data_IF_076232368368
#
_entry.id   IF_076232368368
#
_cell.length_a   1.000
_cell.length_b   1.000
_cell.length_c   1.000
_cell.angle_alpha   90.00
_cell.angle_beta   90.00
_cell.angle_gamma   90.00
#
_symmetry.space_group_name_H-M   'P 1'
#
loop_
_entity.id
_entity.type
_entity.pdbx_description
1 polymer ?
#
# COMPACT_ATOMS: atom_id res chain seq x y z
N UNK A 1 18.46 0.22 -24.70
CA UNK A 1 18.76 -0.92 -24.20
C UNK A 1 17.18 -1.68 -24.54
N UNK A 2 17.34 -2.90 -24.42
CA UNK A 2 16.10 -3.16 -24.10
C UNK A 2 15.87 -4.48 -23.09
N UNK A 3 14.40 -4.35 -22.44
CA UNK A 3 14.56 -5.19 -21.26
C UNK A 3 15.36 -6.50 -21.13
N UNK A 4 14.77 -7.37 -22.62
CA UNK A 4 14.70 -8.93 -22.50
C UNK A 4 16.54 -9.26 -23.18
N UNK A 5 17.14 -7.51 -23.21
CA UNK A 5 18.74 -8.17 -23.41
C UNK A 5 19.84 -8.35 -22.10
N UNK A 6 19.36 -7.81 -21.35
CA UNK A 6 19.45 -7.37 -20.02
C UNK A 6 19.50 -9.12 -19.10
N UNK A 7 20.39 -9.85 -19.14
CA UNK A 7 20.73 -10.81 -18.37
C UNK A 7 20.34 -11.07 -16.79
N UNK A 8 19.87 -11.82 -16.43
CA UNK A 8 19.23 -11.95 -15.04
C UNK A 8 20.39 -11.71 -13.72
N UNK A 9 21.45 -11.64 -14.13
CA UNK A 9 22.62 -12.05 -13.39
C UNK A 9 23.17 -10.35 -13.46
N UNK A 10 23.33 -9.81 -14.44
CA UNK A 10 23.02 -8.32 -14.79
C UNK A 10 22.44 -7.41 -13.90
N UNK A 11 20.85 -7.71 -13.97
CA UNK A 11 19.61 -7.41 -13.50
C UNK A 11 19.81 -7.51 -12.50
N UNK A 12 20.36 -8.28 -11.59
CA UNK A 12 20.94 -8.58 -10.12
C UNK A 12 21.64 -7.90 -9.44
N UNK A 13 23.11 -7.31 -10.15
CA UNK A 13 23.78 -7.00 -9.71
C UNK A 13 23.62 -5.22 -9.74
N UNK A 14 22.44 -4.81 -10.83
CA UNK A 14 21.84 -3.52 -10.84
C UNK A 14 21.13 -2.75 -10.00
N UNK A 15 20.20 -4.32 -9.42
CA UNK A 15 19.47 -4.50 -8.29
C UNK A 15 20.52 -3.96 -6.88
N UNK A 16 21.39 -4.78 -6.60
CA UNK A 16 22.32 -4.60 -5.65
C UNK A 16 22.62 -3.10 -5.46
N UNK A 17 23.16 -2.73 -6.30
CA UNK A 17 24.10 -1.53 -6.82
C UNK A 17 23.07 -0.42 -6.32
N UNK A 18 21.87 -0.81 -6.44
CA UNK A 18 20.24 0.54 -6.73
C UNK A 18 20.11 -0.06 -5.30
N UNK A 19 20.34 -0.85 -4.34
CA UNK A 19 20.06 -0.75 -2.93
C UNK A 19 20.90 -0.19 -2.17
N UNK A 20 22.52 -0.85 -2.52
CA UNK A 20 23.52 0.16 -1.80
C UNK A 20 23.39 1.19 -1.69
N UNK A 21 23.17 2.26 -3.03
CA UNK A 21 23.12 3.64 -3.30
C UNK A 21 22.13 4.08 -1.91
N UNK A 22 21.01 3.70 -2.09
CA UNK A 22 20.00 3.44 -1.12
C UNK A 22 20.52 3.95 0.39
N UNK A 23 21.17 2.34 0.77
CA UNK A 23 21.54 2.34 2.05
C UNK A 23 22.62 3.47 2.28
N UNK A 24 24.01 3.81 1.53
CA UNK A 24 24.75 4.47 1.41
C UNK A 24 24.13 6.15 1.47
N UNK A 25 22.96 6.17 1.27
CA UNK A 25 22.82 7.92 1.19
C UNK A 25 21.88 8.20 2.68
N UNK A 26 20.80 6.67 3.06
CA UNK A 26 20.13 6.65 4.47
C UNK A 26 20.46 6.79 5.78
N UNK A 27 22.12 5.88 5.54
CA UNK A 27 22.81 6.03 6.68
C UNK A 27 22.31 5.00 7.50
N UNK A 28 23.08 5.01 8.99
CA UNK A 28 22.90 4.13 10.28
C UNK A 28 21.49 4.62 10.86
N UNK A 29 20.40 5.08 10.17
CA UNK A 29 19.64 5.49 11.17
C UNK A 29 18.95 4.25 12.18
N UNK A 30 18.92 4.59 13.52
CA UNK A 30 18.42 3.37 14.43
C UNK A 30 17.26 3.15 14.44
N UNK A 31 16.63 1.84 14.84
CA UNK A 31 15.46 1.93 14.46
C UNK A 31 14.22 2.23 15.41
N UNK A 32 13.23 3.53 14.73
CA UNK A 32 12.75 4.09 15.92
C UNK A 32 12.32 3.18 17.12
N UNK A 33 12.52 3.58 18.06
CA UNK A 33 11.89 2.94 19.23
C UNK A 33 10.04 3.37 19.12
N UNK A 34 9.65 2.03 19.44
CA UNK A 34 7.70 2.72 19.23
C UNK A 34 7.66 3.55 20.69
N UNK A 35 6.98 4.57 19.72
CA UNK A 35 6.25 5.99 20.61
C UNK A 35 5.96 5.35 22.15
N UNK A 36 6.83 5.88 23.16
CA UNK A 36 6.21 5.32 24.39
C UNK A 36 5.43 6.61 24.88
N UNK A 37 4.62 7.34 24.26
CA UNK A 37 3.57 8.13 24.50
C UNK A 37 2.43 8.14 23.57
N UNK A 38 1.10 7.39 24.03
CA UNK A 38 0.28 7.32 23.17
C UNK A 38 -0.38 8.85 23.47
N UNK A 39 0.14 10.05 23.43
CA UNK A 39 -0.67 11.81 23.37
C UNK A 39 -0.13 12.57 21.76
N UNK A 40 -0.92 12.42 20.76
CA UNK A 40 -0.15 12.98 19.88
C UNK A 40 0.03 14.89 20.25
N UNK A 41 0.94 15.12 19.87
CA UNK A 41 0.67 16.48 19.83
C UNK A 41 -0.23 17.20 18.68
N UNK A 42 -0.60 18.35 18.96
CA UNK A 42 -1.60 19.39 18.48
C UNK A 42 -2.30 18.76 17.27
N UNK A 43 -3.73 17.95 17.77
CA UNK A 43 -4.91 18.10 16.84
C UNK A 43 -5.83 18.75 17.52
N UNK A 44 -6.03 19.83 17.80
CA UNK A 44 -7.17 20.34 18.76
C UNK A 44 -8.75 21.01 17.69
N UNK A 45 -8.48 20.61 16.43
CA UNK A 45 -9.30 21.21 15.56
C UNK A 45 -10.50 19.59 15.02
N UNK A 46 -9.62 18.28 14.65
CA UNK A 46 -10.23 17.42 14.52
C UNK A 46 -11.43 16.73 15.18
N UNK A 47 -11.34 16.71 16.55
CA UNK A 47 -12.15 16.54 17.73
C UNK A 47 -13.82 17.71 17.88
N UNK A 48 -13.28 18.96 17.55
CA UNK A 48 -14.08 19.79 17.56
C UNK A 48 -15.06 19.38 16.03
N UNK A 49 -15.07 19.22 15.01
CA UNK A 49 -15.72 18.88 13.68
C UNK A 49 -16.41 17.45 14.22
N UNK A 50 -15.66 16.17 14.63
CA UNK A 50 -16.23 14.74 15.25
C UNK A 50 -17.69 15.43 16.03
N UNK A 51 -17.29 16.15 17.25
CA UNK A 51 -18.35 16.57 18.10
C UNK A 51 -19.49 17.30 17.47
N UNK A 52 -19.04 17.68 16.17
CA UNK A 52 -20.34 18.68 15.72
C UNK A 52 -20.94 17.30 15.02
N UNK A 53 -20.37 16.74 14.06
CA UNK A 53 -21.05 15.72 13.47
C UNK A 53 -22.24 14.36 14.17
N UNK A 54 -21.14 14.22 15.29
CA UNK A 54 -22.31 13.17 16.34
C UNK A 54 -23.37 14.17 17.17
N UNK A 55 -23.25 15.85 17.03
CA UNK A 55 -24.77 16.58 18.05
C UNK A 55 -25.40 16.54 17.10
N UNK A 56 -25.27 16.77 15.37
CA UNK A 56 -26.22 16.90 14.59
C UNK A 56 -27.06 15.74 14.28
N UNK A 57 -26.99 14.56 14.26
CA UNK A 57 -27.49 13.20 13.82
C UNK A 57 -28.54 12.91 15.16
N UNK A 58 -27.97 13.09 16.47
CA UNK A 58 -28.91 12.73 17.75
C UNK A 58 -30.05 13.06 17.77
N UNK A 59 -30.20 14.72 17.72
CA UNK A 59 -31.27 15.22 17.94
C UNK A 59 -32.98 15.31 16.94
N UNK A 60 -32.62 14.70 15.73
CA UNK A 60 -33.19 14.32 15.05
C UNK A 60 -34.18 13.55 14.70
N UNK A 61 -33.77 12.35 15.14
CA UNK A 61 -34.47 11.11 15.08
C UNK A 61 -35.00 10.79 16.37
N UNK A 62 -34.90 11.06 17.56
CA UNK A 62 -35.46 11.16 18.63
C UNK A 62 -37.05 11.78 18.84
N UNK A 63 -37.52 12.70 17.95
CA UNK A 63 -38.69 13.36 18.47
C UNK A 63 -39.58 12.98 17.50
N UNK A 64 -38.90 11.80 16.58
CA UNK A 64 -39.95 11.35 15.48
C UNK A 64 -40.72 10.11 15.98
N UNK A 65 -39.73 9.30 17.10
CA UNK A 65 -40.40 8.00 17.64
C UNK A 65 -41.34 8.19 18.47
N UNK A 66 -41.40 9.15 19.13
CA UNK A 66 -42.68 9.29 20.22
C UNK A 66 -43.96 9.65 19.92
N UNK A 67 -44.66 9.41 18.72
CA UNK A 67 -45.88 9.73 18.34
C UNK A 67 -46.55 8.72 17.50
N UNK A 68 -46.32 7.39 17.65
CA UNK A 68 -47.16 6.40 17.35
C UNK A 68 -47.73 5.76 18.35
N UNK A 69 -49.60 5.98 17.98
CA UNK A 69 -50.04 4.98 19.17
C UNK A 69 -50.12 3.64 19.31
N UNK A 70 -50.75 2.54 19.76
CA UNK A 70 -50.98 1.37 20.20
C UNK A 70 -52.23 1.10 19.83
N UNK A 71 -52.27 0.32 19.12
CA UNK A 71 -53.72 -0.99 19.35
C UNK A 71 -53.86 -2.49 18.96
N UNK A 72 -54.31 -3.30 19.64
CA UNK A 72 -54.29 -4.52 19.70
C UNK A 72 -54.74 -5.49 18.54
N UNK A 73 -54.54 -6.38 18.57
CA UNK A 73 -55.10 -7.40 17.24
C UNK A 73 -56.10 -8.49 17.65
N UNK A 74 -57.29 -8.41 16.18
CA UNK A 74 -57.65 -9.44 16.53
C UNK A 74 -58.36 -9.83 14.90
N UNK A 75 -58.18 -11.17 14.21
CA UNK A 75 -58.44 -11.16 12.97
C UNK A 75 -60.06 -11.62 12.12
N UNK A 76 -59.95 -11.67 11.17
CA UNK A 76 -60.94 -12.35 10.44
C UNK A 76 -61.28 -11.86 8.94
N UNK A 77 -61.01 -12.50 7.71
CA UNK A 77 -61.81 -13.36 6.80
C UNK A 77 -62.19 -12.80 5.61
N UNK A 78 -61.80 -13.44 3.86
CA UNK A 78 -62.41 -13.04 2.71
C UNK A 78 -61.73 -13.32 1.62
N UNK A 79 -62.17 -14.95 0.95
CA UNK A 79 -61.53 -14.76 0.06
C UNK A 79 -62.10 -14.64 -1.63
N UNK A 80 -61.18 -14.99 -2.61
CA UNK A 80 -61.63 -14.69 -4.32
C UNK A 80 -60.40 -15.50 -5.00
N UNK A 81 -60.75 -16.63 -5.66
CA UNK A 81 -59.94 -17.51 -6.60
C UNK A 81 -60.58 -17.49 -7.51
N UNK A 82 -59.22 -18.36 -8.47
CA UNK A 82 -59.36 -18.82 -9.90
C UNK A 82 -58.38 -19.79 -10.11
N UNK A 83 -58.92 -21.09 -10.73
CA UNK A 83 -57.84 -22.12 -10.90
C UNK A 83 -57.39 -23.07 -10.51
N UNK A 84 -57.77 -23.76 -9.38
CA UNK A 84 -56.99 -25.17 -9.11
C UNK A 84 -56.19 -25.06 -7.86
N UNK A 85 -55.13 -23.95 -8.40
CA UNK A 85 -54.24 -23.77 -6.75
C UNK A 85 -54.19 -23.07 -5.46
N UNK A 86 -54.72 -22.94 -4.71
CA UNK A 86 -54.74 -22.17 -3.56
C UNK A 86 -53.30 -21.27 -3.18
N UNK A 87 -53.62 -20.25 -4.05
CA UNK A 87 -52.31 -19.19 -3.82
C UNK A 87 -52.67 -18.16 -2.68
N UNK A 88 -52.13 -18.59 -1.24
CA UNK A 88 -52.10 -18.08 0.05
C UNK A 88 -51.63 -16.68 -0.83
N UNK A 89 -52.17 -15.70 -0.86
CA UNK A 89 -51.47 -14.35 -1.24
C UNK A 89 -50.96 -14.07 0.42
N UNK A 90 -49.89 -14.62 0.54
CA UNK A 90 -49.06 -13.79 1.69
C UNK A 90 -48.70 -12.68 0.95
N UNK A 91 -48.98 -11.16 1.57
CA UNK A 91 -48.18 -10.61 1.36
C UNK A 91 -47.28 -10.80 2.15
N UNK A 92 -46.10 -11.04 1.16
CA UNK A 92 -44.72 -10.83 1.75
C UNK A 92 -44.54 -9.62 2.15
N UNK A 93 -44.90 -9.01 3.31
CA UNK A 93 -44.26 -8.02 4.17
C UNK A 93 -43.43 -8.68 4.79
N UNK A 94 -41.66 -7.99 3.84
CA UNK A 94 -40.46 -8.27 4.25
C UNK A 94 -40.47 -8.58 5.50
N UNK A 95 -40.37 -10.29 6.48
CA UNK A 95 -40.04 -10.48 7.42
C UNK A 95 -39.36 -9.02 7.84
N UNK A 96 -39.33 -8.39 8.95
CA UNK A 96 -38.98 -7.12 9.78
C UNK A 96 -37.57 -7.59 9.99
N UNK A 97 -36.67 -7.30 9.98
CA UNK A 97 -35.12 -6.91 10.00
C UNK A 97 -34.92 -7.33 11.75
N UNK A 98 -35.22 -8.13 12.33
CA UNK A 98 -35.05 -8.12 13.79
C UNK A 98 -33.26 -9.13 13.51
N UNK A 99 -32.60 -8.45 14.41
CA UNK A 99 -31.84 -7.42 14.40
C UNK A 99 -30.51 -7.53 13.29
N UNK A 100 -30.00 -6.01 13.16
CA UNK A 100 -28.81 -6.16 12.78
C UNK A 100 -27.49 -6.65 13.63
N UNK A 101 -26.96 -7.75 13.34
CA UNK A 101 -25.65 -7.69 14.00
C UNK A 101 -24.59 -6.25 13.84
N UNK A 102 -24.06 -6.33 14.59
CA UNK A 102 -23.07 -4.68 15.13
C UNK A 102 -22.20 -4.70 13.22
N UNK A 103 -23.02 -3.67 12.55
CA UNK A 103 -22.16 -3.64 11.25
C UNK A 103 -20.68 -3.15 11.42
N UNK A 104 -19.75 -3.95 12.01
CA UNK A 104 -18.69 -3.35 12.37
C UNK A 104 -17.95 -2.42 10.95
N UNK A 105 -17.90 -0.93 11.01
CA UNK A 105 -17.23 -0.36 10.70
C UNK A 105 -15.89 -0.32 10.48
N UNK A 106 -15.66 -0.88 9.22
CA UNK A 106 -14.03 -1.10 9.16
C UNK A 106 -13.49 -0.12 8.96
N UNK A 107 -12.51 0.21 10.48
CA UNK A 107 -11.98 1.56 10.43
C UNK A 107 -12.18 2.21 11.83
N UNK A 108 -13.36 1.95 12.75
CA UNK A 108 -13.71 2.58 13.68
C UNK A 108 -13.20 2.67 14.79
N UNK A 109 -12.08 1.58 14.77
CA UNK A 109 -10.60 1.53 15.71
C UNK A 109 -9.32 1.52 15.19
N UNK A 110 -9.20 2.00 13.99
CA UNK A 110 -8.07 1.66 13.12
C UNK A 110 -7.47 2.91 13.63
N UNK A 111 -6.14 2.11 14.01
CA UNK A 111 -4.84 3.34 14.55
C UNK A 111 -4.90 4.32 13.26
N UNK A 112 -3.45 4.83 13.63
CA UNK A 112 -3.70 6.29 12.09
C UNK A 112 -2.47 5.62 11.88
N UNK A 113 -2.54 6.00 10.25
CA UNK A 113 -1.62 5.45 9.38
C UNK A 113 -0.70 5.02 9.47
N UNK A 114 0.08 6.41 9.95
CA UNK A 114 1.34 6.78 10.36
C UNK A 114 1.98 5.05 11.70
N UNK A 115 1.02 5.10 11.95
CA UNK A 115 1.56 3.87 12.90
C UNK A 115 1.02 2.45 12.60
N UNK A 116 0.18 2.32 12.19
CA UNK A 116 0.20 1.37 10.85
C UNK A 116 0.96 0.74 10.30
N UNK A 117 1.99 2.10 9.38
CA UNK A 117 2.94 1.80 8.66
C UNK A 117 4.35 1.85 9.43
N UNK A 118 4.46 2.37 10.45
CA UNK A 118 5.50 1.90 11.62
C UNK A 118 5.85 0.59 11.67
N UNK A 119 4.48 -0.02 12.30
CA UNK A 119 4.19 -1.36 12.94
C UNK A 119 4.72 -2.41 11.62
N UNK A 120 4.44 -2.11 10.44
CA UNK A 120 5.12 -2.58 9.41
C UNK A 120 6.18 -2.66 8.95
N UNK A 121 6.80 -1.47 8.82
CA UNK A 121 7.88 -1.19 8.55
C UNK A 121 9.12 -1.88 9.45
N UNK A 122 8.56 -1.97 10.58
CA UNK A 122 9.33 -2.72 11.76
C UNK A 122 9.78 -4.22 11.65
N UNK A 123 8.82 -5.12 10.87
CA UNK A 123 8.92 -6.19 10.56
C UNK A 123 10.11 -6.56 9.63
N UNK A 124 10.87 -5.47 9.35
CA UNK A 124 11.98 -5.64 8.04
C UNK A 124 13.19 -5.59 8.66
N UNK A 125 12.97 -4.87 10.09
CA UNK A 125 14.73 -5.35 10.70
C UNK A 125 14.86 -6.30 11.35
N UNK A 126 16.01 -5.87 10.68
CA UNK A 126 17.42 -7.10 11.86
C UNK A 126 17.49 -6.98 13.17
N UNK A 127 17.45 -7.96 14.35
CA UNK A 127 18.08 -7.38 15.79
C UNK A 127 20.04 -6.77 15.22
N UNK A 128 20.98 -7.41 13.95
CA UNK A 128 21.74 -6.76 13.80
C UNK A 128 21.66 -7.00 12.64
N UNK A 129 22.74 -6.17 11.48
CA UNK A 129 23.00 -6.13 10.08
C UNK A 129 23.21 -7.59 9.58
N UNK A 130 22.65 -8.67 8.27
CA UNK A 130 23.60 -9.40 8.20
C UNK A 130 24.86 -9.60 7.91
N UNK A 131 25.29 -10.50 8.57
CA UNK A 131 27.04 -10.88 8.10
C UNK A 131 27.21 -11.16 6.30
N UNK A 132 26.67 -11.48 5.83
CA UNK A 132 26.37 -11.74 4.26
C UNK A 132 26.24 -10.53 3.54
N UNK A 133 27.20 -10.44 2.52
CA UNK A 133 26.97 -9.24 1.85
C UNK A 133 25.74 -9.10 0.68
N UNK A 134 25.02 -8.03 0.70
CA UNK A 134 23.51 -8.21 -0.59
C UNK A 134 24.11 -8.95 -1.78
N UNK A 135 25.24 -8.52 -2.28
CA UNK A 135 25.40 -9.24 -3.50
C UNK A 135 25.52 -11.12 -3.61
N UNK A 136 26.25 -11.33 -2.48
CA UNK A 136 26.09 -12.79 -1.99
C UNK A 136 25.17 -12.87 -1.88
N UNK A 137 24.01 -12.64 -1.16
CA UNK A 137 22.96 -12.69 -0.35
C UNK A 137 21.81 -13.43 -1.66
N UNK A 138 21.66 -12.07 -2.89
CA UNK A 138 21.21 -12.64 -4.06
C UNK A 138 21.86 -13.02 -4.62
N UNK A 139 22.67 -13.99 -5.20
CA UNK A 139 23.85 -14.21 -5.84
C UNK A 139 22.78 -15.97 -5.29
N UNK A 140 23.01 -16.08 -3.84
CA UNK A 140 22.49 -17.41 -3.09
C UNK A 140 21.02 -17.95 -3.65
N UNK A 141 20.62 -16.75 -3.69
CA UNK A 141 18.83 -16.24 -3.68
C UNK A 141 18.76 -16.97 -5.14
N UNK A 142 19.38 -16.31 -6.84
CA UNK A 142 19.65 -16.79 -7.98
C UNK A 142 20.37 -18.18 -8.10
N UNK A 143 21.16 -18.56 -7.49
CA UNK A 143 21.35 -19.98 -7.73
C UNK A 143 20.70 -21.28 -7.43
N UNK A 144 19.74 -20.86 -6.26
CA UNK A 144 19.23 -21.75 -6.27
C UNK A 144 17.77 -21.73 -6.82
N UNK A 145 17.06 -20.22 -6.59
CA UNK A 145 15.95 -19.81 -7.09
C UNK A 145 16.12 -19.45 -8.76
N UNK A 146 16.29 -19.26 -9.61
CA UNK A 146 16.88 -18.70 -10.75
C UNK A 146 15.59 -17.55 -10.81
N UNK A 147 15.39 -16.47 -11.24
CA UNK A 147 14.01 -15.25 -11.44
C UNK A 147 14.57 -14.82 -12.86
N UNK A 148 13.36 -14.12 -13.44
CA UNK A 148 13.53 -13.27 -14.65
C UNK A 148 14.34 -12.11 -14.11
N UNK A 149 14.88 -11.66 -15.62
CA UNK A 149 15.67 -10.64 -15.34
C UNK A 149 13.93 -9.40 -14.75
N UNK A 150 13.08 -9.50 -15.37
CA UNK A 150 11.38 -8.88 -14.35
C UNK A 150 11.70 -8.59 -13.39
N UNK A 151 11.59 -9.74 -12.79
CA UNK A 151 11.40 -9.82 -11.20
C UNK A 151 12.96 -8.62 -10.81
N UNK A 152 13.70 -8.80 -10.85
CA UNK A 152 14.95 -8.19 -10.21
C UNK A 152 14.69 -6.68 -10.52
N UNK A 153 14.00 -6.52 -11.65
CA UNK A 153 14.38 -5.14 -11.89
C UNK A 153 12.85 -4.29 -11.24
N UNK A 154 11.70 -5.04 -11.25
CA UNK A 154 10.49 -5.16 -10.69
C UNK A 154 10.72 -4.81 -9.09
N UNK A 155 11.41 -5.77 -8.50
CA UNK A 155 11.79 -5.55 -6.97
C UNK A 155 12.60 -3.94 -6.86
N UNK A 156 13.77 -3.97 -7.47
CA UNK A 156 14.22 -2.54 -7.63
C UNK A 156 13.85 -1.42 -7.38
N UNK A 157 12.75 -1.36 -8.06
CA UNK A 157 11.61 -0.59 -8.63
C UNK A 157 10.24 -0.50 -7.46
N UNK A 158 10.29 -1.64 -7.38
CA UNK A 158 9.02 -1.70 -6.06
C UNK A 158 9.97 -0.84 -4.73
N UNK A 159 10.89 -1.16 -4.33
CA UNK A 159 11.59 -0.31 -3.27
C UNK A 159 12.26 0.80 -3.63
N UNK A 160 12.57 1.22 -4.33
CA UNK A 160 12.93 2.48 -5.13
C UNK A 160 11.47 3.49 -4.42
N UNK A 161 10.63 3.13 -5.30
CA UNK A 161 9.40 3.52 -5.25
C UNK A 161 9.14 4.33 -3.26
N UNK A 162 9.04 2.93 -2.81
CA UNK A 162 8.35 2.70 -1.50
C UNK A 162 9.58 3.80 -0.71
N UNK A 163 11.13 3.65 -0.67
CA UNK A 163 12.34 4.38 -0.28
C UNK A 163 12.42 5.92 -0.51
N UNK A 164 11.90 6.49 -1.69
CA UNK A 164 12.68 7.39 -2.67
C UNK A 164 11.38 8.73 -2.99
N UNK A 165 10.36 8.01 -3.33
CA UNK A 165 8.67 8.79 -4.36
C UNK A 165 7.41 8.46 -2.44
N UNK A 166 7.47 7.77 -2.06
CA UNK A 166 6.50 7.50 -0.92
C UNK A 166 7.12 7.74 0.33
N UNK A 167 8.64 7.52 0.62
CA UNK A 167 9.26 7.38 2.13
C UNK A 167 9.27 6.77 2.99
N UNK A 168 8.21 5.92 2.39
CA UNK A 168 7.18 4.58 3.47
C UNK A 168 8.30 4.37 4.29
N UNK A 169 9.33 3.35 3.80
CA UNK A 169 10.52 2.96 4.38
C UNK A 169 12.04 3.74 4.22
N UNK A 170 12.66 4.17 5.10
CA UNK A 170 14.29 4.45 5.18
C UNK A 170 14.80 2.82 5.07
N UNK A 171 16.10 2.91 3.97
CA UNK A 171 16.53 1.37 3.83
C UNK A 171 17.85 1.44 4.09
N UNK A 172 18.27 0.35 5.22
CA UNK A 172 19.11 0.76 5.63
C UNK A 172 20.13 -1.04 5.89
N UNK A 173 21.37 -1.00 6.08
CA UNK A 173 21.95 -2.11 6.40
C UNK A 173 21.62 -3.59 7.32
N UNK A 174 20.55 -2.76 8.21
CA UNK A 174 19.25 -4.05 9.02
C UNK A 174 18.10 -4.27 8.48
N UNK A 175 17.56 -3.72 7.38
CA UNK A 175 16.39 -3.71 6.81
C UNK A 175 16.50 -4.48 5.38
N UNK A 176 17.81 -4.10 4.67
CA UNK A 176 18.09 -3.95 3.32
C UNK A 176 17.94 -5.58 3.01
N UNK A 177 18.04 -6.91 3.03
CA UNK A 177 18.31 -8.41 2.92
C UNK A 177 17.07 -8.83 3.03
N UNK A 178 16.13 -8.42 4.01
CA UNK A 178 14.74 -8.65 4.40
C UNK A 178 13.61 -8.17 3.43
N UNK A 179 13.40 -7.02 2.67
CA UNK A 179 13.13 -6.11 1.99
C UNK A 179 13.32 -7.17 0.70
N UNK A 180 14.44 -7.17 0.08
CA UNK A 180 14.96 -7.78 -1.26
C UNK A 180 14.34 -9.21 -0.87
N UNK A 181 14.56 -10.12 0.34
CA UNK A 181 13.37 -11.06 0.02
C UNK A 181 12.41 -11.05 -0.09
N UNK A 182 11.66 -10.02 0.24
CA UNK A 182 10.18 -10.24 0.27
C UNK A 182 9.67 -9.30 -1.45
N UNK A 183 10.20 -8.57 -1.54
CA UNK A 183 10.60 -7.67 -2.89
C UNK A 183 10.66 -8.59 -4.11
N UNK A 184 11.62 -9.42 -3.47
CA UNK A 184 11.23 -10.91 -5.19
C UNK A 184 10.45 -11.81 -5.13
N UNK A 185 10.09 -12.28 -3.64
CA UNK A 185 9.19 -12.93 -3.39
C UNK A 185 7.76 -13.01 -3.77
N UNK A 186 7.36 -11.32 -3.87
CA UNK A 186 6.22 -11.03 -4.25
C UNK A 186 6.03 -10.54 -5.96
N UNK A 187 7.52 -9.52 -6.42
CA UNK A 187 7.52 -9.73 -7.65
C UNK A 187 7.58 -11.00 -8.57
N UNK A 188 8.08 -12.38 -8.19
CA UNK A 188 7.91 -13.20 -8.72
C UNK A 188 6.50 -13.71 -8.81
N UNK A 189 5.58 -13.84 -7.54
CA UNK A 189 4.31 -13.62 -8.09
C UNK A 189 3.69 -13.41 -8.42
N UNK A 190 4.11 -11.67 -9.08
CA UNK A 190 3.20 -10.93 -9.61
C UNK A 190 3.32 -11.23 -11.41
N UNK A 191 4.69 -11.51 -11.34
CA UNK A 191 5.37 -11.01 -12.93
C UNK A 191 5.54 -12.47 -13.61
N UNK A 192 5.57 -13.81 -12.64
CA UNK A 192 6.28 -14.78 -13.06
C UNK A 192 5.26 -15.84 -13.34
N UNK A 193 4.52 -16.73 -14.51
CA UNK A 193 3.59 -17.59 -14.73
C UNK A 193 3.78 -18.70 -13.46
N UNK A 194 5.16 -19.05 -12.81
CA UNK A 194 5.31 -20.11 -11.99
C UNK A 194 5.92 -19.65 -10.71
N UNK A 195 5.79 -19.60 -9.55
CA UNK A 195 6.29 -19.33 -8.23
C UNK A 195 6.97 -20.72 -7.95
N UNK A 196 8.00 -20.56 -7.02
CA UNK A 196 8.94 -21.50 -6.25
C UNK A 196 8.07 -21.77 -5.18
N UNK A 197 8.04 -23.12 -4.32
CA UNK A 197 7.41 -23.31 -3.32
C UNK A 197 7.66 -22.24 -1.97
N UNK A 198 7.04 -22.02 -1.08
CA UNK A 198 6.91 -20.99 -0.20
C UNK A 198 8.33 -21.02 0.93
N UNK A 199 8.22 -23.01 0.94
CA UNK A 199 9.27 -23.67 2.10
C UNK A 199 10.56 -23.41 1.48
N UNK A 200 10.91 -23.81 0.20
CA UNK A 200 11.80 -23.57 -0.46
C UNK A 200 12.57 -22.18 -0.55
N UNK A 201 11.50 -20.96 -0.91
CA UNK A 201 12.18 -19.87 -0.95
C UNK A 201 12.95 -19.46 0.44
N UNK A 202 11.87 -19.80 1.46
CA UNK A 202 12.21 -19.84 3.01
C UNK A 202 13.68 -19.96 3.05
N UNK A 203 13.56 -21.22 2.74
CA UNK A 203 14.87 -22.03 3.08
C UNK A 203 16.04 -21.46 2.61
N UNK A 204 16.16 -21.08 1.41
CA UNK A 204 17.11 -20.17 0.57
C UNK A 204 17.33 -19.19 1.20
N UNK A 205 16.03 -17.90 1.68
CA UNK A 205 16.22 -16.92 2.30
C UNK A 205 17.39 -16.77 3.67
N UNK A 206 16.98 -18.35 4.10
CA UNK A 206 17.27 -18.26 5.44
C UNK A 206 16.50 -17.64 6.55
N UNK A 207 15.29 -17.34 6.33
CA UNK A 207 14.12 -17.12 7.44
C UNK A 207 12.92 -18.53 7.72
N UNK A 208 11.96 -18.38 8.75
CA UNK A 208 11.30 -19.57 9.04
C UNK A 208 9.68 -18.86 8.23
N UNK A 209 8.95 -20.00 7.51
CA UNK A 209 8.17 -20.22 6.68
C UNK A 209 6.92 -18.94 7.24
N UNK A 210 6.84 -19.23 8.84
CA UNK A 210 6.15 -18.18 9.11
C UNK A 210 6.80 -16.17 8.86
N UNK A 211 7.90 -16.67 8.90
CA UNK A 211 8.38 -14.96 8.98
C UNK A 211 8.22 -14.45 7.78
N UNK A 212 8.89 -15.60 6.36
CA UNK A 212 8.49 -15.01 4.93
C UNK A 212 6.86 -14.97 4.63
N UNK A 213 6.06 -15.92 5.37
CA UNK A 213 4.93 -15.16 5.02
C UNK A 213 4.40 -13.72 5.46
N UNK A 214 4.90 -13.42 6.68
CA UNK A 214 4.76 -12.28 7.52
C UNK A 214 5.42 -10.85 6.57
N UNK A 215 6.60 -11.16 5.83
CA UNK A 215 7.55 -10.22 5.37
C UNK A 215 6.93 -10.06 3.54
N UNK A 216 6.18 -11.17 3.09
CA UNK A 216 5.25 -10.74 2.32
C UNK A 216 4.14 -9.98 1.74
N UNK A 217 3.21 -10.03 3.19
CA UNK A 217 2.30 -9.86 3.60
C UNK A 217 2.66 -8.14 3.58
N UNK A 218 3.53 -7.88 4.63
CA UNK A 218 4.14 -6.44 5.04
C UNK A 218 4.41 -6.39 3.90
N UNK A 219 5.26 -6.61 2.76
CA UNK A 219 5.85 -6.00 2.03
C UNK A 219 4.24 -5.33 0.69
N UNK A 220 3.43 -6.22 0.68
CA UNK A 220 2.12 -5.86 -0.08
C UNK A 220 1.48 -5.10 0.34
N UNK A 221 1.06 -4.66 1.79
CA UNK A 221 0.60 -3.37 1.91
C UNK A 221 1.51 -2.28 2.36
N UNK A 222 2.60 -2.34 1.96
CA UNK A 222 3.39 -1.10 1.87
C UNK A 222 3.73 -0.45 0.41
N UNK A 223 3.28 -1.45 -0.27
CA UNK A 223 3.14 -1.23 -1.47
C UNK A 223 1.92 -1.08 -2.62
N UNK A 224 0.89 -0.76 -1.43
CA UNK A 224 -0.53 -0.80 -1.27
C UNK A 224 -1.13 -1.80 -2.42
N UNK A 225 -0.23 -3.29 -2.66
CA UNK A 225 -0.54 -4.19 -3.70
C UNK A 225 -0.70 -3.70 -4.98
N UNK A 226 0.29 -2.25 -5.57
CA UNK A 226 0.25 -1.87 -6.83
C UNK A 226 1.99 -2.75 -7.38
N UNK A 227 1.79 -3.44 -8.00
CA UNK A 227 2.75 -4.32 -9.06
C UNK A 227 2.84 -4.08 -10.07
N UNK A 228 1.36 -3.33 -10.59
CA UNK A 228 1.74 -3.36 -11.97
C UNK A 228 2.62 -2.08 -12.58
N UNK A 229 3.96 -3.39 -13.18
CA UNK A 229 4.86 -2.56 -14.49
C UNK A 229 4.62 -2.79 -15.45
N UNK A 230 5.45 -1.66 -16.76
CA UNK A 230 5.35 -2.55 -17.81
C UNK A 230 6.95 -2.39 -18.31
N UNK A 231 7.13 -2.57 -19.46
CA UNK A 231 8.11 -2.81 -20.04
C UNK A 231 8.66 -1.55 -19.80
N UNK A 232 8.10 -0.30 -20.21
CA UNK A 232 9.05 1.15 -20.44
C UNK A 232 9.48 1.28 -19.20
N UNK A 233 8.71 1.13 -18.12
CA UNK A 233 8.90 1.40 -16.74
C UNK A 233 10.38 1.22 -16.05
N UNK A 234 10.26 -0.27 -16.55
CA UNK A 234 11.23 -1.11 -16.35
C UNK A 234 12.45 -1.25 -16.97
N UNK A 235 12.45 -0.62 -17.97
CA UNK A 235 13.92 -0.03 -18.35
C UNK A 235 14.10 1.16 -18.54
N UNK A 236 13.37 2.45 -18.38
CA UNK A 236 13.92 3.61 -17.37
C UNK A 236 14.06 3.45 -16.06
N UNK A 237 13.59 2.61 -15.41
CA UNK A 237 14.51 2.46 -14.67
C UNK A 237 15.90 1.92 -14.00
N UNK A 238 15.49 0.60 -14.70
CA UNK A 238 17.37 -0.20 -15.36
C UNK A 238 18.62 1.00 -15.98
N UNK A 239 17.46 2.32 -16.77
CA UNK A 239 18.95 3.33 -17.28
C UNK A 239 19.43 3.85 -16.25
N UNK A 240 18.11 4.32 -15.15
CA UNK A 240 18.40 4.85 -14.04
C UNK A 240 19.44 4.39 -13.01
N UNK A 241 19.81 3.18 -12.69
CA UNK A 241 20.26 1.92 -11.81
C UNK A 241 21.58 1.98 -12.64
N UNK A 242 21.82 1.81 -13.71
CA UNK A 242 23.27 1.77 -14.52
C UNK A 242 23.81 3.29 -14.58
N UNK A 243 23.05 4.53 -14.48
CA UNK A 243 23.65 5.98 -14.55
C UNK A 243 23.97 6.06 -12.45
N UNK A 244 23.09 5.43 -11.82
CA UNK A 244 23.58 5.23 -10.10
C UNK A 244 24.55 4.68 -10.18
N UNK A 245 25.08 3.27 -10.39
CA UNK A 245 26.22 2.92 -10.98
C UNK A 245 27.47 3.20 -10.88
N UNK A 246 27.37 3.67 -12.55
CA UNK A 246 28.39 4.37 -13.11
C UNK A 246 29.13 5.68 -12.27
N UNK A 247 28.16 6.11 -11.81
CA UNK A 247 28.97 7.25 -10.94
C UNK A 247 29.06 6.84 -9.38
N UNK A 248 28.91 5.91 -8.94
CA UNK A 248 29.50 4.90 -7.70
C UNK A 248 31.04 4.75 -7.73
N UNK A 249 31.21 4.91 -9.03
CA UNK A 249 32.52 4.52 -9.37
C UNK A 249 33.38 5.68 -9.13
N UNK A 250 33.02 6.69 -9.34
CA UNK A 250 33.76 8.28 -8.98
C UNK A 250 34.09 8.49 -7.61
N UNK A 251 35.07 8.18 -7.11
CA UNK A 251 35.35 8.67 -5.65
C UNK A 251 34.39 9.90 -5.17
N UNK A 252 33.38 9.94 -4.28
CA UNK A 252 32.49 11.07 -3.57
C UNK A 252 31.54 11.36 -4.18
N UNK A 253 30.40 10.08 -4.59
CA UNK A 253 29.31 10.34 -5.06
C UNK A 253 28.23 10.18 -4.07
N UNK A 254 27.76 11.87 -3.63
CA UNK A 254 26.47 12.06 -3.52
C UNK A 254 25.15 11.62 -4.41
N UNK A 255 24.28 10.78 -4.44
CA UNK A 255 23.54 10.58 -5.29
C UNK A 255 22.28 11.62 -5.15
N UNK A 256 22.14 12.39 -5.73
CA UNK A 256 21.40 13.88 -6.02
C UNK A 256 20.23 12.99 -7.10
N UNK A 257 19.19 11.94 -6.36
CA UNK A 257 18.28 11.42 -6.91
C UNK A 257 16.87 12.85 -7.07
N UNK A 258 16.65 12.87 -8.27
CA UNK A 258 15.86 14.36 -9.03
C UNK A 258 14.65 13.63 -8.60
N UNK A 259 14.01 14.72 -7.60
CA UNK A 259 12.66 14.46 -7.02
C UNK A 259 11.82 14.69 -8.52
N UNK A 260 11.25 14.45 -9.56
CA UNK A 260 10.31 14.78 -10.57
C UNK A 260 8.97 15.41 -10.14
N UNK A 261 8.93 16.07 -9.21
CA UNK A 261 7.83 16.98 -9.10
C UNK A 261 6.72 16.90 -9.81
N UNK A 262 5.75 16.20 -9.91
CA UNK A 262 4.82 15.79 -10.99
C UNK A 262 3.69 17.31 -10.78
N UNK A 263 3.91 18.45 -11.43
CA UNK A 263 3.29 19.62 -11.65
C UNK A 263 1.55 19.15 -11.97
N UNK A 264 0.88 18.97 -11.06
CA UNK A 264 -0.51 18.80 -11.31
C UNK A 264 -0.56 20.25 -12.31
N UNK A 265 -1.23 19.72 -13.58
CA UNK A 265 -1.73 20.66 -14.14
C UNK A 265 -2.88 21.63 -13.94
N UNK A 266 -3.09 21.81 -13.39
CA UNK A 266 -4.53 23.19 -12.73
C UNK A 266 -5.37 23.57 -13.94
N UNK A 267 -6.78 22.38 -14.14
CA UNK A 267 -7.57 23.04 -15.19
C UNK A 267 -8.34 24.10 -15.25
N UNK A 268 -8.03 25.62 -15.73
CA UNK A 268 -9.65 25.95 -15.43
C UNK A 268 -9.68 27.45 -14.93
N UNK A 269 -8.91 28.58 -14.57
CA UNK A 269 -9.41 30.14 -15.24
C UNK A 269 -9.36 30.58 -16.05
N UNK A 270 -11.15 30.36 -16.28
CA UNK A 270 -11.22 31.72 -17.26
C UNK A 270 -11.05 33.11 -16.97
N UNK A 271 -10.48 33.77 -17.65
CA UNK A 271 -10.04 35.38 -17.52
C UNK A 271 -11.03 35.67 -18.62
N UNK A 272 -11.75 37.06 -18.31
CA UNK A 272 -12.73 37.94 -18.28
C UNK A 272 -12.31 39.22 -19.15
N UNK A 273 -12.69 38.76 -20.81
CA UNK A 273 -12.35 39.58 -21.67
C UNK A 273 -13.10 40.93 -21.44
N UNK A 274 -12.26 41.78 -20.95
CA UNK A 274 -12.93 43.47 -20.47
C UNK A 274 -12.54 44.61 -22.30
N UNK A 275 -13.94 44.39 -22.74
CA UNK A 275 -13.93 45.44 -23.51
C UNK A 275 -14.21 46.98 -22.85
N UNK A 276 -13.47 47.71 -23.44
CA UNK A 276 -13.54 49.49 -22.96
C UNK A 276 -14.17 49.68 -24.41
N UNK A 277 -15.21 50.18 -24.07
CA UNK A 277 -16.07 50.94 -25.68
C UNK A 277 -15.64 52.34 -25.08
N UNK A 278 -15.26 53.20 -25.73
CA UNK A 278 -15.43 54.57 -26.42
C UNK A 278 -16.34 55.33 -26.34
N UNK A 279 -16.56 55.82 -25.75
CA UNK A 279 -17.96 57.54 -26.15
C UNK A 279 -17.15 58.76 -25.66
N UNK A 280 -16.89 59.32 -26.97
CA UNK A 280 -16.81 60.85 -27.47
C UNK A 280 -18.88 61.27 -27.48
N UNK A 281 -19.03 62.19 -26.10
CA UNK A 281 -19.74 63.34 -26.61
C UNK A 281 -19.65 64.54 -24.55
#
# INVERSE_FOLDING_TARGET
MDVFTIGPVMALKLLCGGIEALVKITGDVPPTPPPAVTTPPNMRGMQAEKENIARSNSHQSFAELQKRPRTPSSSSAGSDAIDGVSIKKTHIGSPALVPTQPYIIIGENAEPLNVQHGAITRKFYSKHPPPISMEDYLMRLHKFCPMSTAVYLATSFYIHKLAVDERAIPVTRRNSHRLLLAGLRVAMKALEDLSYPHSRFAKVGGVSESELARLEISFCFLTNFEFKTSKERLLEHAISLKDISSLQGTVNFIPRLSLKTKRKSTIGAQEIVKQDVTADA
#
